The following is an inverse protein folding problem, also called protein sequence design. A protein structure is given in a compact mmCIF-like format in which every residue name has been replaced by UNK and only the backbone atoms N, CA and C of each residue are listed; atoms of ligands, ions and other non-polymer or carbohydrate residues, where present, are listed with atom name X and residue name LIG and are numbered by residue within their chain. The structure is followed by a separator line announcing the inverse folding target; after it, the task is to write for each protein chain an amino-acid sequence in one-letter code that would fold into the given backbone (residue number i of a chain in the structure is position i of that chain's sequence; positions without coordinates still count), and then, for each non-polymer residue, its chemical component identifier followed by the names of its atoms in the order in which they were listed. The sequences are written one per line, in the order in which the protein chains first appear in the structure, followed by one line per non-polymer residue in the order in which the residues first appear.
data_IF_080750338634
#
_entry.id   IF_080750338634
#
_cell.length_a   1.000
_cell.length_b   1.000
_cell.length_c   1.000
_cell.angle_alpha   90.00
_cell.angle_beta   90.00
_cell.angle_gamma   90.00
#
_symmetry.space_group_name_H-M   'P 1'
#
loop_
_entity.id
_entity.type
_entity.pdbx_description
1 polymer ?
#
# COMPACT_ATOMS: atom_id res chain seq x y z
N UNK A 1 7.14 27.23 -7.48
CA UNK A 1 6.24 25.99 -7.30
C UNK A 1 7.94 24.78 -7.41
N UNK A 2 8.52 25.08 -9.08
CA UNK A 2 9.47 24.19 -9.39
C UNK A 2 10.62 23.95 -8.29
N UNK A 3 10.93 25.07 -7.34
CA UNK A 3 12.23 25.17 -6.23
C UNK A 3 11.69 24.36 -4.71
N UNK A 4 10.28 23.66 -4.74
CA UNK A 4 10.15 22.65 -3.78
C UNK A 4 10.38 21.84 -3.62
N UNK A 5 10.21 20.87 -5.21
CA UNK A 5 10.65 19.53 -5.31
C UNK A 5 12.58 19.50 -5.50
N UNK A 6 12.93 20.55 -5.86
CA UNK A 6 14.26 20.41 -6.11
C UNK A 6 14.88 19.99 -4.96
N UNK A 7 14.67 20.89 -4.10
CA UNK A 7 15.18 20.88 -2.33
C UNK A 7 14.77 19.10 -2.34
N UNK A 8 13.98 18.47 -2.17
CA UNK A 8 13.50 17.54 -1.71
C UNK A 8 14.22 16.04 -1.88
N UNK A 9 14.65 15.91 -3.76
CA UNK A 9 15.09 15.08 -4.29
C UNK A 9 16.51 15.04 -4.03
N UNK A 10 17.03 16.67 -3.88
CA UNK A 10 18.49 16.67 -3.62
C UNK A 10 19.56 16.40 -1.95
N UNK A 11 18.23 16.76 -1.13
CA UNK A 11 19.00 16.48 0.37
C UNK A 11 19.55 15.03 0.73
N UNK A 12 18.58 13.97 -0.17
CA UNK A 12 18.91 12.63 0.28
C UNK A 12 20.58 12.10 -0.24
N UNK A 13 21.08 12.65 -1.43
CA UNK A 13 22.46 11.97 -1.62
C UNK A 13 23.36 12.49 -0.83
N UNK A 14 23.75 13.44 -0.45
CA UNK A 14 24.93 13.39 0.81
C UNK A 14 24.70 13.46 2.02
N UNK A 15 23.84 13.76 2.67
CA UNK A 15 24.17 12.92 4.23
C UNK A 15 23.62 11.77 4.08
N UNK A 16 23.25 10.75 3.45
CA UNK A 16 22.80 9.40 3.92
C UNK A 16 24.22 8.44 3.87
N UNK A 17 25.58 8.60 3.55
CA UNK A 17 26.73 8.22 3.92
C UNK A 17 26.97 8.23 4.77
N UNK A 18 27.45 9.30 5.25
CA UNK A 18 27.99 9.38 6.82
C UNK A 18 26.92 8.72 8.51
N UNK A 19 25.81 8.46 8.39
CA UNK A 19 24.87 7.83 9.46
C UNK A 19 24.81 6.31 9.23
N UNK A 20 25.74 5.65 8.34
CA UNK A 20 25.14 3.88 8.06
C UNK A 20 25.82 3.24 9.23
N UNK A 21 26.69 4.17 10.44
CA UNK A 21 27.62 3.42 11.31
C UNK A 21 27.38 3.49 12.83
N UNK A 22 25.95 3.78 13.19
CA UNK A 22 25.38 3.77 14.26
C UNK A 22 23.90 3.42 14.51
N UNK A 23 23.48 2.17 15.36
CA UNK A 23 22.28 2.01 15.27
C UNK A 23 21.51 1.13 14.41
N UNK A 24 20.78 -0.01 15.07
CA UNK A 24 19.46 -0.95 14.38
C UNK A 24 18.39 0.20 14.34
N UNK A 25 18.19 1.23 14.67
CA UNK A 25 16.93 2.43 14.33
C UNK A 25 17.37 3.16 12.67
N UNK A 26 18.38 2.47 11.68
CA UNK A 26 18.62 2.97 10.84
C UNK A 26 17.83 1.66 9.81
N UNK A 27 17.57 0.54 10.45
CA UNK A 27 17.14 -0.62 9.34
C UNK A 27 15.75 -0.56 8.71
N UNK A 28 15.09 0.11 9.96
CA UNK A 28 13.44 -0.11 9.87
C UNK A 28 13.20 1.57 9.12
N UNK A 29 13.87 2.18 9.02
CA UNK A 29 13.63 3.80 7.70
C UNK A 29 13.83 3.23 6.95
N UNK A 30 14.90 2.52 6.58
CA UNK A 30 15.59 1.55 5.32
C UNK A 30 14.39 1.60 4.75
N UNK A 31 13.44 0.26 5.42
CA UNK A 31 12.32 -0.57 5.17
C UNK A 31 11.22 0.36 4.57
N UNK A 32 10.64 1.69 5.27
CA UNK A 32 10.20 2.23 5.32
C UNK A 32 10.25 3.23 3.93
N UNK A 33 11.09 3.73 3.64
CA UNK A 33 11.65 4.55 2.88
C UNK A 33 11.98 3.58 1.41
N UNK A 34 12.00 1.99 1.50
CA UNK A 34 11.68 1.61 0.05
C UNK A 34 10.51 1.01 0.03
N UNK A 35 9.39 1.13 0.51
CA UNK A 35 8.12 0.71 0.65
C UNK A 35 7.57 1.97 0.03
N UNK A 36 7.57 3.46 0.28
CA UNK A 36 7.79 4.60 -0.60
C UNK A 36 8.29 4.82 -1.55
N UNK A 37 9.17 4.56 -1.92
CA UNK A 37 9.92 4.28 -3.39
C UNK A 37 9.33 3.52 -4.17
N UNK A 38 9.33 2.06 -3.66
CA UNK A 38 8.63 1.21 -4.44
C UNK A 38 7.09 1.31 -4.66
N UNK A 39 6.26 1.95 -3.71
CA UNK A 39 4.66 2.04 -4.59
C UNK A 39 5.21 3.44 -4.76
N UNK A 40 5.71 4.52 -5.19
CA UNK A 40 6.09 5.70 -6.11
C UNK A 40 6.24 5.28 -7.22
N UNK A 41 7.15 4.75 -7.46
CA UNK A 41 7.55 4.00 -8.92
C UNK A 41 6.68 3.40 -9.56
N UNK A 42 5.86 2.09 -8.71
CA UNK A 42 5.29 1.28 -9.22
C UNK A 42 3.75 1.97 -9.79
N UNK A 43 3.33 2.55 -8.83
CA UNK A 43 2.22 3.96 -9.29
C UNK A 43 2.45 4.79 -10.62
N UNK A 44 3.68 4.87 -11.14
CA UNK A 44 4.22 5.68 -12.35
C UNK A 44 3.78 4.66 -13.13
N UNK A 45 4.60 3.14 -13.00
CA UNK A 45 4.75 2.67 -14.03
C UNK A 45 3.42 2.14 -14.40
N UNK A 46 2.30 2.03 -13.64
CA UNK A 46 0.95 1.59 -14.06
C UNK A 46 0.82 2.85 -14.90
N UNK A 47 0.98 4.10 -14.02
CA UNK A 47 0.05 5.22 -15.34
C UNK A 47 0.60 5.27 -16.61
N UNK A 48 1.62 4.59 -16.85
CA UNK A 48 1.83 4.66 -18.93
C UNK A 48 1.19 3.61 -19.27
N UNK A 49 0.80 2.82 -18.72
CA UNK A 49 -0.42 1.91 -19.70
C UNK A 49 -1.76 2.51 -19.44
N UNK A 50 -2.32 3.19 -18.15
CA UNK A 50 -3.81 3.16 -17.86
C UNK A 50 -4.77 2.12 -18.09
N UNK A 51 -4.26 1.37 -17.73
CA UNK A 51 -5.03 -0.13 -18.01
C UNK A 51 -5.23 -1.28 -16.92
N UNK A 52 -6.44 -1.25 -16.78
CA UNK A 52 -6.92 -2.35 -16.17
C UNK A 52 -6.56 -3.96 -16.08
N UNK A 53 -6.41 -4.31 -17.52
CA UNK A 53 -5.45 -5.66 -18.28
C UNK A 53 -4.12 -5.80 -18.93
N UNK A 54 -4.04 -4.62 -18.07
CA UNK A 54 -2.24 -4.41 -18.48
C UNK A 54 -1.29 -5.28 -17.42
N UNK A 55 -0.35 -6.20 -17.98
CA UNK A 55 0.81 -7.13 -17.07
C UNK A 55 1.82 -6.40 -17.15
N UNK A 56 2.25 -6.26 -15.45
CA UNK A 56 3.55 -5.89 -14.98
C UNK A 56 5.00 -6.53 -15.50
N UNK A 57 5.72 -5.35 -16.09
CA UNK A 57 7.01 -6.57 -15.56
C UNK A 57 7.41 -6.18 -14.12
N UNK A 58 7.74 -6.72 -13.76
CA UNK A 58 8.16 -6.82 -12.60
C UNK A 58 9.79 -6.73 -12.18
N UNK A 59 10.09 -5.40 -11.97
CA UNK A 59 11.92 -5.55 -11.86
C UNK A 59 12.57 -6.27 -10.99
N UNK A 60 11.78 -6.58 -9.64
CA UNK A 60 12.09 -7.29 -8.40
C UNK A 60 12.41 -9.23 -8.62
N UNK A 61 13.02 -9.09 -8.16
CA UNK A 61 13.80 -10.86 -8.08
C UNK A 61 12.39 -11.46 -7.45
N UNK A 62 11.67 -12.51 -7.78
CA UNK A 62 10.76 -13.09 -7.61
C UNK A 62 10.78 -13.51 -6.41
N UNK A 63 9.73 -13.52 -5.60
CA UNK A 63 9.96 -13.98 -3.73
C UNK A 63 10.74 -13.31 -2.89
N UNK A 64 10.95 -12.14 -3.11
CA UNK A 64 11.87 -11.11 -2.20
C UNK A 64 10.67 -9.82 -2.16
N UNK A 65 10.78 -9.68 -0.72
CA UNK A 65 9.82 -8.28 -0.38
C UNK A 65 9.54 -7.20 -1.03
N UNK A 66 10.87 -6.91 -1.84
CA UNK A 66 10.27 -6.07 -3.24
C UNK A 66 9.64 -6.78 -4.05
N UNK A 67 9.58 -7.59 -4.66
CA UNK A 67 9.07 -8.50 -5.44
C UNK A 67 7.59 -8.25 -4.82
N UNK A 68 7.15 -8.52 -3.29
CA UNK A 68 5.42 -8.43 -2.99
C UNK A 68 5.01 -7.37 -2.52
N UNK A 69 6.02 -6.19 -2.68
CA UNK A 69 5.66 -4.98 -2.50
C UNK A 69 5.51 -4.14 -3.94
N UNK A 70 6.28 -4.48 -4.99
CA UNK A 70 5.44 -4.43 -6.30
C UNK A 70 4.05 -4.67 -6.63
N UNK A 71 4.12 -5.69 -6.68
CA UNK A 71 2.25 -6.62 -6.71
C UNK A 71 1.38 -6.27 -6.11
N UNK A 72 1.66 -5.55 -4.60
CA UNK A 72 0.60 -5.11 -3.60
C UNK A 72 0.58 -3.91 -4.21
N UNK A 73 1.33 -3.01 -4.52
CA UNK A 73 1.08 -1.57 -4.88
C UNK A 73 0.25 -1.44 -6.79
N UNK A 74 0.98 -2.53 -7.35
CA UNK A 74 0.43 -2.88 -8.55
C UNK A 74 -1.19 -2.99 -8.67
N UNK A 75 -1.76 -4.20 -7.75
CA UNK A 75 -3.18 -4.69 -7.48
C UNK A 75 -3.64 -3.60 -7.36
N UNK A 76 -3.40 -3.05 -6.10
CA UNK A 76 -4.17 -1.72 -5.82
C UNK A 76 -4.12 -0.75 -6.89
N UNK A 77 -3.56 -0.39 -7.55
CA UNK A 77 -3.82 0.75 -8.76
C UNK A 77 -4.56 0.28 -10.04
N UNK A 78 -4.81 -1.08 -10.13
CA UNK A 78 -5.75 -1.97 -11.25
C UNK A 78 -7.12 -1.92 -10.47
N UNK A 79 -7.34 -2.19 -8.85
CA UNK A 79 -8.10 -1.92 -8.34
C UNK A 79 -8.67 -0.83 -8.20
N UNK A 80 -8.14 0.12 -8.13
CA UNK A 80 -8.83 1.68 -8.26
C UNK A 80 -9.22 2.00 -9.35
N UNK A 81 -8.69 1.90 -10.62
CA UNK A 81 -9.46 1.95 -11.63
C UNK A 81 -10.35 1.24 -12.34
N UNK A 82 -10.64 -0.19 -12.05
CA UNK A 82 -11.57 -1.07 -11.38
C UNK A 82 -13.03 0.10 -10.83
N UNK A 83 -12.70 0.57 -9.47
CA UNK A 83 -13.32 1.06 -8.63
C UNK A 83 -14.07 2.50 -9.96
N UNK A 84 -13.16 2.73 -10.55
CA UNK A 84 -13.52 4.58 -11.26
C UNK A 84 -14.33 3.61 -11.93
N UNK A 85 -14.38 2.76 -12.81
CA UNK A 85 -15.34 2.46 -14.23
C UNK A 85 -16.37 1.98 -13.39
N UNK A 86 -16.58 0.90 -12.87
CA UNK A 86 -17.70 0.88 -12.05
C UNK A 86 -19.01 1.64 -11.30
N UNK A 87 -18.43 2.79 -11.00
CA UNK A 87 -19.35 3.77 -11.22
C UNK A 87 -19.60 4.74 -12.30
N UNK A 88 -19.39 4.10 -13.46
CA UNK A 88 -20.06 5.54 -14.27
C UNK A 88 -21.51 4.89 -14.48
N UNK A 89 -22.73 6.03 -14.28
CA UNK A 89 -23.72 6.03 -14.16
C UNK A 89 -24.26 5.06 -15.84
N UNK A 90 -23.61 4.70 -16.79
CA UNK A 90 -23.69 4.91 -18.09
C UNK A 90 -23.18 2.72 -18.12
N UNK A 91 -22.25 2.81 -17.20
CA UNK A 91 -21.60 1.23 -17.55
C UNK A 91 -23.22 0.12 -17.60
N UNK A 92 -22.79 -0.77 -18.91
CA UNK A 92 -23.62 -1.67 -19.26
C UNK A 92 -23.76 -3.06 -17.78
N UNK A 93 -25.15 -3.17 -17.28
CA UNK A 93 -25.02 -3.99 -16.01
C UNK A 93 -24.31 -5.92 -16.55
N UNK A 94 -24.41 -5.99 -17.17
CA UNK A 94 -23.65 -7.36 -17.75
C UNK A 94 -22.03 -7.27 -17.49
N UNK A 95 -21.65 -6.32 -17.86
CA UNK A 95 -19.92 -5.57 -17.69
C UNK A 95 -20.34 -5.43 -16.29
N UNK A 96 -20.51 -4.33 -15.60
CA UNK A 96 -20.90 -4.00 -14.24
C UNK A 96 -21.22 -5.31 -13.30
N UNK A 97 -21.75 -6.52 -13.75
CA UNK A 97 -21.46 -7.69 -12.84
C UNK A 97 -20.29 -8.39 -13.30
N UNK A 98 -19.95 -8.31 -14.14
CA UNK A 98 -18.34 -8.79 -14.66
C UNK A 98 -17.11 -8.31 -14.10
N UNK A 99 -17.30 -6.97 -14.05
CA UNK A 99 -16.21 -6.11 -13.15
C UNK A 99 -16.20 -6.36 -11.66
N UNK A 100 -17.57 -6.05 -11.09
CA UNK A 100 -17.66 -6.54 -9.72
C UNK A 100 -17.26 -7.91 -9.37
N UNK A 101 -17.37 -8.71 -10.57
CA UNK A 101 -16.76 -10.28 -9.69
C UNK A 101 -15.00 -10.03 -9.92
N UNK A 102 -14.52 -9.23 -10.89
CA UNK A 102 -13.13 -9.08 -10.79
C UNK A 102 -12.85 -7.94 -9.57
N UNK A 103 -13.38 -7.17 -9.46
CA UNK A 103 -13.12 -6.83 -7.97
C UNK A 103 -12.86 -7.16 -7.01
N UNK A 104 -14.51 -8.66 -6.28
CA UNK A 104 -14.12 -9.57 -5.30
C UNK A 104 -12.78 -10.17 -5.65
N UNK A 105 -12.75 -10.66 -6.52
CA UNK A 105 -11.05 -11.88 -6.67
C UNK A 105 -9.91 -10.76 -6.62
N UNK A 106 -9.51 -9.56 -6.90
CA UNK A 106 -8.79 -8.64 -6.65
C UNK A 106 -8.52 -8.33 -5.58
N UNK A 107 -9.99 -8.10 -4.73
CA UNK A 107 -9.88 -8.18 -3.14
C UNK A 107 -9.50 -9.09 -1.68
N UNK A 108 -9.22 -10.53 -2.75
CA UNK A 108 -9.08 -11.79 -2.22
C UNK A 108 -7.06 -11.73 -2.61
N UNK A 109 -6.29 -11.60 -3.63
CA UNK A 109 -5.48 -11.24 -4.01
C UNK A 109 -4.97 -10.29 -3.50
N UNK A 110 -5.79 -9.64 -3.36
CA UNK A 110 -4.61 -8.23 -2.43
C UNK A 110 -4.05 -8.55 -1.20
N UNK A 111 -5.45 -9.09 -0.56
CA UNK A 111 -5.22 -9.68 1.02
C UNK A 111 -4.34 -10.55 0.84
N UNK A 112 -4.36 -11.70 -0.25
CA UNK A 112 -3.26 -12.74 0.00
C UNK A 112 -1.98 -11.93 -0.09
N UNK A 113 -1.48 -10.92 -0.35
CA UNK A 113 -0.15 -10.23 -0.75
C UNK A 113 -0.04 -9.38 0.55
N UNK A 114 -1.06 -9.25 1.50
CA UNK A 114 -0.70 -8.46 2.67
C UNK A 114 -0.27 -9.92 3.81
N UNK A 115 -0.85 -11.05 3.16
CA UNK A 115 -0.45 -12.13 3.95
C UNK A 115 0.97 -12.21 3.76
N UNK A 116 1.41 -12.03 2.38
CA UNK A 116 2.61 -12.73 2.40
C UNK A 116 3.90 -11.56 3.43
N UNK A 117 3.19 -10.42 3.19
CA UNK A 117 3.98 -9.31 3.96
C UNK A 117 4.50 -9.22 5.08
N UNK A 118 2.94 -9.77 6.07
CA UNK A 118 2.67 -10.70 7.31
C UNK A 118 3.91 -11.59 7.67
N UNK A 119 3.82 -12.88 6.89
CA UNK A 119 4.74 -13.98 6.33
C UNK A 119 6.21 -13.25 6.70
N UNK A 120 6.35 -12.27 5.79
CA UNK A 120 7.89 -11.79 5.89
C UNK A 120 8.40 -11.17 7.65
N UNK A 121 7.30 -10.61 8.02
CA UNK A 121 7.88 -10.31 9.35
C UNK A 121 7.54 -10.58 10.02
N UNK A 122 6.79 -11.96 10.22
CA UNK A 122 7.08 -12.75 10.78
C UNK A 122 8.50 -13.45 10.84
N UNK A 123 9.18 -13.86 9.81
CA UNK A 123 10.21 -14.65 9.57
C UNK A 123 11.36 -13.80 9.70
N UNK A 124 11.26 -12.31 9.27
CA UNK A 124 12.38 -11.44 10.19
C UNK A 124 12.41 -11.31 11.64
N UNK A 125 11.36 -11.64 12.31
CA UNK A 125 11.35 -11.56 14.29
C UNK A 125 10.94 -12.76 14.77
N UNK A 126 11.05 -14.06 14.05
CA UNK A 126 11.05 -14.94 14.40
C UNK A 126 11.55 -15.45 16.15
N UNK A 127 12.74 -15.01 15.96
CA UNK A 127 13.90 -15.16 17.03
C UNK A 127 13.66 -14.13 18.15
N UNK A 128 12.87 -12.62 17.75
CA UNK A 128 12.84 -12.49 19.07
C UNK A 128 12.04 -12.65 20.13
N UNK A 129 12.66 -12.46 21.25
CA UNK A 129 11.63 -12.95 22.37
C UNK A 129 10.78 -11.67 23.05
N UNK A 130 9.49 -11.82 23.27
CA UNK A 130 9.01 -10.22 23.92
C UNK A 130 9.30 -10.74 25.32
N UNK A 131 9.31 -9.09 25.59
CA UNK A 131 9.58 -9.12 27.35
C UNK A 131 8.07 -9.32 27.91
N UNK A 132 8.58 -9.41 29.24
CA UNK A 132 6.92 -9.85 30.00
C UNK A 132 5.75 -8.81 30.20
N UNK A 133 6.36 -7.63 29.94
CA UNK A 133 5.48 -6.23 29.69
C UNK A 133 5.07 -6.05 28.44
N UNK A 134 5.63 -7.12 26.91
CA UNK A 134 5.26 -6.74 25.95
C UNK A 134 3.73 -6.36 25.25
N UNK A 135 3.49 -5.27 24.47
CA UNK A 135 2.05 -5.32 24.35
C UNK A 135 1.80 -5.44 23.00
N UNK A 136 0.69 -6.36 22.69
CA UNK A 136 0.00 -6.64 21.61
C UNK A 136 -0.51 -5.22 20.58
N UNK A 137 0.05 -5.18 19.35
CA UNK A 137 -0.76 -4.46 18.10
C UNK A 137 -1.85 -4.61 17.79
N UNK A 138 -2.82 -3.56 17.61
CA UNK A 138 -4.08 -3.28 16.97
C UNK A 138 -4.17 -4.15 15.63
N UNK A 139 -2.81 -3.75 15.10
CA UNK A 139 -2.85 -4.53 13.14
C UNK A 139 -1.52 -5.02 13.17
N UNK A 140 -1.11 -5.65 12.11
CA UNK A 140 0.26 -6.07 11.88
C UNK A 140 0.85 -4.89 11.00
N UNK A 141 2.32 -5.41 11.10
CA UNK A 141 2.89 -4.16 10.31
C UNK A 141 2.58 -4.29 8.74
N UNK A 142 2.15 -5.42 8.22
CA UNK A 142 1.77 -5.61 7.29
C UNK A 142 0.42 -4.89 6.43
N UNK A 143 -0.37 -4.27 7.45
CA UNK A 143 -1.67 -3.42 7.41
C UNK A 143 -1.36 -2.17 7.20
N UNK A 144 -0.49 -1.57 8.00
CA UNK A 144 0.17 -0.25 7.79
C UNK A 144 0.79 -0.27 6.38
N UNK A 145 1.32 -1.11 5.84
CA UNK A 145 1.92 -0.93 4.68
C UNK A 145 1.13 -1.21 4.10
N UNK A 146 0.06 -1.97 3.55
CA UNK A 146 -1.33 -1.71 2.72
C UNK A 146 -1.64 -0.33 3.05
N UNK A 147 -1.85 0.24 3.78
CA UNK A 147 -2.67 1.92 4.03
C UNK A 147 -1.40 2.81 3.01
N UNK A 148 -0.20 2.59 3.71
CA UNK A 148 1.03 3.30 2.97
C UNK A 148 0.96 3.18 1.41
N UNK A 149 0.38 1.98 0.98
CA UNK A 149 0.44 1.79 -0.54
C UNK A 149 -0.42 2.49 -1.23
N UNK A 150 -1.91 2.43 -0.53
CA UNK A 150 -3.54 2.85 -0.80
C UNK A 150 -2.88 4.67 -1.02
N UNK A 151 -2.01 5.15 -0.36
CA UNK A 151 -2.04 6.35 0.44
C UNK A 151 -0.76 6.59 -0.43
N UNK A 152 -0.47 5.99 -1.50
CA UNK A 152 0.72 6.64 -2.43
C UNK A 152 -0.31 6.71 -3.78
N UNK A 153 -1.08 5.65 -3.89
CA UNK A 153 -2.13 5.81 -5.30
C UNK A 153 -3.26 7.54 -4.93
N UNK A 154 -3.24 7.45 -3.52
CA UNK A 154 -3.99 8.89 -3.31
C UNK A 154 -3.24 10.05 -3.50
N UNK A 155 -1.83 10.09 -3.39
CA UNK A 155 -1.31 11.33 -3.37
C UNK A 155 -0.81 11.62 -4.80
N UNK A 156 -0.65 10.44 -6.09
CA UNK A 156 -0.48 10.67 -6.86
C UNK A 156 -1.95 10.83 -7.66
N UNK A 157 -2.59 10.40 -7.49
CA UNK A 157 -4.43 11.60 -8.31
C UNK A 157 -4.81 12.76 -7.63
N UNK A 158 -4.12 12.93 -6.55
CA UNK A 158 -4.49 14.04 -5.77
C UNK A 158 -3.59 15.03 -6.64
N UNK A 159 -2.02 14.55 -6.61
CA UNK A 159 -1.42 15.52 -7.92
C UNK A 159 -1.69 15.85 -8.85
N UNK A 160 -2.26 14.84 -9.52
CA UNK A 160 -2.74 15.27 -11.18
C UNK A 160 -3.87 16.07 -10.85
N UNK A 161 -4.62 16.11 -10.16
CA UNK A 161 -5.81 16.99 -10.03
C UNK A 161 -5.38 18.81 -9.76
N UNK A 162 -4.06 18.72 -9.03
CA UNK A 162 -4.10 20.54 -8.85
C UNK A 162 -2.74 20.36 -9.63
N UNK A 163 -2.69 19.65 -11.15
CA UNK A 163 -1.57 19.92 -11.81
C UNK A 163 -3.23 19.95 -12.80
N UNK A 164 -4.13 19.64 -13.57
CA UNK A 164 -5.05 20.19 -14.15
C UNK A 164 -5.18 21.17 -14.56
N UNK A 165 -4.63 21.75 -15.83
CA UNK A 165 -5.22 23.18 -16.25
C UNK A 165 -6.45 23.54 -16.71
N UNK A 166 -7.36 22.45 -16.85
CA UNK A 166 -8.92 22.78 -17.95
C UNK A 166 -9.58 23.11 -16.34
N UNK A 167 -9.35 22.93 -14.83
CA UNK A 167 -9.97 22.90 -13.75
C UNK A 167 -9.59 24.23 -13.41
N UNK A 168 -11.09 24.80 -12.23
CA UNK A 168 -10.95 26.21 -11.92
C UNK A 168 -10.13 26.61 -10.65
N UNK A 169 -9.70 27.63 -10.87
CA UNK A 169 -8.60 27.81 -9.54
C UNK A 169 -8.48 27.21 -8.13
N UNK A 170 -10.29 27.25 -7.88
CA UNK A 170 -10.75 26.97 -6.71
C UNK A 170 -10.96 25.71 -6.18
N UNK A 171 -11.03 24.98 -7.46
CA UNK A 171 -10.76 23.08 -7.50
C UNK A 171 -9.29 22.99 -6.93
N UNK A 172 -8.22 23.60 -8.06
CA UNK A 172 -7.32 23.30 -7.69
C UNK A 172 -6.27 23.93 -6.12
N UNK A 173 -6.85 24.95 -5.89
CA UNK A 173 -6.58 24.91 -4.03
C UNK A 173 -6.87 24.08 -3.50
N UNK A 174 -8.38 23.48 -3.58
CA UNK A 174 -8.82 22.58 -2.65
C UNK A 174 -8.00 21.51 -3.05
N UNK A 175 -7.79 20.80 -3.86
CA UNK A 175 -6.91 19.63 -4.53
C UNK A 175 -5.25 19.69 -3.76
N UNK A 176 -4.81 21.10 -3.51
CA UNK A 176 -4.05 21.79 -2.60
C UNK A 176 -3.65 21.34 -1.77
N UNK A 177 -5.07 22.21 -0.56
CA UNK A 177 -5.01 21.66 0.29
C UNK A 177 -5.23 20.23 1.02
N UNK A 178 -5.70 19.53 0.09
CA UNK A 178 -6.24 17.41 0.48
C UNK A 178 -4.98 17.24 -0.17
N UNK A 179 -3.89 17.59 -0.43
CA UNK A 179 -2.74 17.19 -0.86
C UNK A 179 -1.55 17.37 -0.21
N UNK A 180 -1.76 18.81 0.73
CA UNK A 180 -1.09 18.91 1.94
C UNK A 180 -1.53 18.02 3.00
N UNK A 181 -2.55 17.99 3.22
CA UNK A 181 -2.82 16.61 4.18
C UNK A 181 -2.21 15.13 4.18
N UNK A 182 -2.60 14.99 2.80
CA UNK A 182 -2.16 13.28 2.20
C UNK A 182 -0.37 13.23 2.80
N UNK A 183 0.31 14.13 2.21
CA UNK A 183 1.63 14.29 1.70
C UNK A 183 2.09 13.87 3.73
N UNK A 184 1.56 14.87 4.64
CA UNK A 184 1.05 14.85 6.18
C UNK A 184 1.39 13.41 6.45
N UNK A 185 -0.28 12.89 6.39
CA UNK A 185 -0.51 11.46 6.62
C UNK A 185 0.53 10.34 6.01
N UNK A 186 1.03 10.61 4.75
CA UNK A 186 2.44 10.03 4.74
C UNK A 186 3.80 9.50 5.86
N UNK A 187 3.97 11.15 6.41
CA UNK A 187 5.11 10.95 7.17
C UNK A 187 4.80 10.44 8.69
N UNK A 188 3.34 10.72 8.73
CA UNK A 188 3.13 10.17 10.37
C UNK A 188 2.75 8.70 9.95
N UNK A 189 1.93 7.90 9.13
CA UNK A 189 2.36 6.83 8.97
C UNK A 189 3.34 6.38 8.88
N UNK A 190 4.43 7.06 8.05
CA UNK A 190 5.91 6.35 7.83
C UNK A 190 6.45 5.80 8.83
N UNK A 191 6.24 7.14 9.89
CA UNK A 191 6.75 7.02 11.36
C UNK A 191 6.73 6.37 12.31
N UNK A 192 4.96 6.32 12.32
CA UNK A 192 4.44 5.12 12.83
C UNK A 192 5.01 3.53 12.57
N UNK A 193 4.82 3.22 11.78
CA UNK A 193 5.26 1.87 11.24
C UNK A 193 6.75 2.04 11.26
N UNK A 194 7.82 2.10 11.11
CA UNK A 194 9.21 2.76 11.76
C UNK A 194 9.35 2.57 13.21
N UNK A 195 8.67 3.01 14.06
CA UNK A 195 8.58 2.88 15.67
C UNK A 195 7.90 1.74 15.94
N UNK A 196 7.01 1.03 14.94
CA UNK A 196 6.19 -0.58 15.65
C UNK A 196 7.22 -1.47 15.11
N UNK A 197 7.97 -1.31 14.63
CA UNK A 197 8.96 -2.42 13.52
C UNK A 197 9.99 -2.17 14.74
N UNK A 198 10.61 -1.39 15.20
CA UNK A 198 11.85 -0.74 16.08
C UNK A 198 11.01 -1.53 17.32
N UNK A 199 9.75 -1.15 17.92
CA UNK A 199 9.56 -1.60 19.26
C UNK A 199 9.19 -3.35 19.24
N UNK A 200 8.86 -4.03 18.16
CA UNK A 200 8.70 -5.41 17.73
C UNK A 200 9.95 -6.05 17.71
N UNK A 201 11.14 -5.23 17.35
CA UNK A 201 12.84 -5.82 17.11
C UNK A 201 13.46 -5.97 18.26
N UNK A 202 12.74 -4.93 19.53
CA UNK A 202 13.08 -4.70 20.22
C UNK A 202 12.77 -5.68 21.69
N UNK A 203 11.59 -6.32 21.46
CA UNK A 203 10.61 -7.13 22.32
C UNK A 203 9.71 -6.63 22.80
N UNK A 204 9.23 -4.65 22.48
CA UNK A 204 8.29 -4.17 23.56
C UNK A 204 6.93 -4.64 22.97
N UNK A 205 6.80 -5.39 21.68
CA UNK A 205 5.40 -5.32 21.27
C UNK A 205 5.87 -6.52 20.60
N UNK A 206 4.84 -7.39 20.25
CA UNK A 206 4.34 -8.60 19.66
C UNK A 206 3.27 -8.57 18.66
N UNK A 207 3.37 -8.94 17.43
CA UNK A 207 2.53 -9.30 16.43
C UNK A 207 1.81 -10.36 16.60
N UNK A 208 1.14 -11.09 16.18
CA UNK A 208 0.38 -12.05 16.03
C UNK A 208 -0.31 -12.32 13.95
N UNK A 209 0.15 -13.17 13.51
CA UNK A 209 -0.75 -13.23 12.21
C UNK A 209 -1.69 -13.93 11.89
N UNK A 210 -2.79 -13.37 11.71
CA UNK A 210 -4.46 -13.79 11.55
C UNK A 210 -4.65 -14.20 10.11
N UNK A 211 -4.54 -15.09 9.52
CA UNK A 211 -5.64 -15.37 8.63
C UNK A 211 -6.81 -14.67 7.71
N UNK A 212 -7.28 -13.75 7.46
CA UNK A 212 -8.40 -13.74 6.56
C UNK A 212 -9.40 -15.02 6.97
N UNK A 213 -9.92 -14.96 7.65
CA UNK A 213 -11.22 -16.21 7.62
C UNK A 213 -12.59 -15.26 6.55
N UNK A 214 -12.46 -15.51 5.37
CA UNK A 214 -13.42 -14.79 4.52
C UNK A 214 -14.87 -15.94 4.17
N UNK A 215 -15.62 -15.43 4.80
CA UNK A 215 -17.00 -15.95 4.73
C UNK A 215 -17.94 -16.15 3.34
N UNK A 216 -17.72 -14.70 2.84
CA UNK A 216 -18.56 -14.66 1.73
C UNK A 216 -18.43 -15.08 0.62
N UNK A 217 -17.11 -15.08 -0.19
CA UNK A 217 -16.93 -15.69 -1.68
C UNK A 217 -16.73 -17.45 -0.90
N UNK A 218 -17.04 -18.06 0.12
CA UNK A 218 -17.08 -19.53 0.21
C UNK A 218 -18.01 -20.10 -0.18
N UNK A 219 -18.25 -21.30 -0.78
CA UNK A 219 -19.55 -21.88 -1.77
C UNK A 219 -20.02 -22.59 -0.75
N UNK A 220 -19.38 -23.23 1.00
CA UNK A 220 -19.83 -23.45 2.05
C UNK A 220 -20.11 -23.26 2.86
N UNK A 221 -19.41 -21.40 3.13
CA UNK A 221 -20.29 -20.76 3.96
C UNK A 221 -20.99 -19.69 4.08
N UNK A 222 -21.25 -19.04 2.95
CA UNK A 222 -22.03 -18.14 2.14
C UNK A 222 -23.54 -18.87 1.85
N UNK A 223 -24.60 -18.87 2.70
CA UNK A 223 -25.46 -19.52 2.62
C UNK A 223 -26.27 -19.19 1.21
N UNK A 224 -26.52 -17.87 0.28
CA UNK A 224 -26.70 -17.54 -0.76
C UNK A 224 -25.94 -18.77 -2.10
N UNK A 225 -24.79 -19.27 -1.78
CA UNK A 225 -23.92 -19.94 -2.48
C UNK A 225 -24.26 -21.50 -2.46
N UNK A 226 -24.48 -22.10 -1.19
CA UNK A 226 -24.56 -23.49 -0.96
C UNK A 226 -26.42 -23.69 -0.68
N UNK A 227 -27.21 -22.47 -1.24
CA UNK A 227 -28.74 -23.09 -0.96
C UNK A 227 -29.08 -23.06 -2.44
N UNK A 228 -28.36 -22.72 -3.43
CA UNK A 228 -28.64 -22.78 -4.50
C UNK A 228 -28.86 -24.78 -5.12
N UNK A 229 -28.26 -25.25 -4.32
CA UNK A 229 -28.76 -26.21 -4.90
C UNK A 229 -29.85 -27.42 -4.20
N UNK A 230 -30.23 -26.50 -3.58
CA UNK A 230 -32.04 -26.65 -2.69
C UNK A 230 -33.09 -26.60 -3.84
#
# INVERSE_FOLDING_TARGET
MEKYWRNFAFSVDEHYLCVIIHSQTNIMNIFVSKCIEIFADTTLHYHKFDNIDAKPENPYQAGTIDDVLFRKNWIDAVQWHMEDIIRDPNIDPVDALALKRRIDKSNQDRTDLVEDIDTYFRDLYKDVVPSADATINTESPAWAVDRLSILALKIYHMEQEVKRTDATEAHVAKCGAKLAVLLEQQKDLSTAIGQLLDDIAAGKKYMKVYRQMKMYNDADTNPVLYAKGK
#
